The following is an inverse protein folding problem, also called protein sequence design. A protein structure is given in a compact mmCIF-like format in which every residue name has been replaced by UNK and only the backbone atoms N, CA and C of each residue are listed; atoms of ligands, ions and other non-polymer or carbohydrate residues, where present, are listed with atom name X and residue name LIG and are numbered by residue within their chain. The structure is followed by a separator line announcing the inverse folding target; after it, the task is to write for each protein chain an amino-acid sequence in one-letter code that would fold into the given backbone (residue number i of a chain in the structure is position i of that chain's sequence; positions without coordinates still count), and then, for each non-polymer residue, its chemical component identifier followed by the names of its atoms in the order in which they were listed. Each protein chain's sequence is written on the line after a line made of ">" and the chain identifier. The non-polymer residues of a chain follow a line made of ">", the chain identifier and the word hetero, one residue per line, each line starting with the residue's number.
data_IF_799236037534
#
_entry.id   IF_799236037534
#
_cell.length_a   1.000
_cell.length_b   1.000
_cell.length_c   1.000
_cell.angle_alpha   90.00
_cell.angle_beta   90.00
_cell.angle_gamma   90.00
#
_symmetry.space_group_name_H-M   'P 1'
#
loop_
_entity.id
_entity.type
_entity.pdbx_description
1 polymer ?
#
# COMPACT_ATOMS: atom_id res chain seq x y z
N UNK A 1 -37.86 -3.41 20.90
CA UNK A 1 -37.00 -2.37 21.54
C UNK A 1 -35.83 -3.13 22.86
N UNK A 2 -36.79 -4.12 24.00
CA UNK A 2 -36.32 -4.22 24.56
C UNK A 2 -35.36 -5.71 24.59
N UNK A 3 -36.04 -6.11 23.39
CA UNK A 3 -35.48 -7.53 22.60
C UNK A 3 -33.66 -7.34 21.91
N UNK A 4 -33.91 -6.02 20.97
CA UNK A 4 -32.85 -5.76 20.12
C UNK A 4 -31.55 -5.31 21.28
N UNK A 5 -32.11 -4.60 22.04
CA UNK A 5 -30.80 -3.90 23.27
C UNK A 5 -30.62 -4.84 24.32
N UNK A 6 -31.26 -6.25 24.73
CA UNK A 6 -30.79 -7.25 25.04
C UNK A 6 -29.89 -8.15 24.47
N UNK A 7 -30.27 -8.54 22.72
CA UNK A 7 -29.43 -9.36 22.44
C UNK A 7 -27.89 -8.69 22.03
N UNK A 8 -28.30 -7.12 21.53
CA UNK A 8 -27.00 -6.80 21.35
C UNK A 8 -26.13 -6.51 22.55
N UNK A 9 -26.31 -6.64 24.03
CA UNK A 9 -25.86 -6.59 25.21
C UNK A 9 -25.28 -7.70 24.98
N UNK A 10 -25.72 -8.63 25.02
CA UNK A 10 -25.33 -10.41 25.04
C UNK A 10 -24.25 -10.65 24.00
N UNK A 11 -24.43 -10.46 22.98
CA UNK A 11 -23.83 -10.58 21.56
C UNK A 11 -22.57 -9.76 21.64
N UNK A 12 -22.58 -8.59 22.28
CA UNK A 12 -21.20 -7.28 22.41
C UNK A 12 -20.77 -7.91 23.23
N UNK A 13 -21.10 -8.10 24.88
CA UNK A 13 -20.28 -8.39 25.72
C UNK A 13 -19.71 -10.31 25.42
N UNK A 14 -20.36 -11.30 24.63
CA UNK A 14 -19.37 -12.32 24.28
C UNK A 14 -18.47 -12.09 23.11
N UNK A 15 -18.51 -11.06 22.11
CA UNK A 15 -17.47 -10.36 21.63
C UNK A 15 -16.51 -10.32 22.06
N UNK A 16 -16.78 -9.40 23.03
CA UNK A 16 -16.09 -8.28 23.86
C UNK A 16 -14.82 -9.17 24.55
N UNK A 17 -15.52 -10.41 24.90
CA UNK A 17 -14.95 -10.91 25.88
C UNK A 17 -14.31 -12.23 25.65
N UNK A 18 -14.61 -12.45 24.20
CA UNK A 18 -13.64 -13.40 23.53
C UNK A 18 -12.38 -12.45 22.86
N UNK A 19 -12.71 -11.51 22.08
CA UNK A 19 -11.26 -10.63 21.86
C UNK A 19 -10.68 -10.36 22.99
N UNK A 20 -11.57 -9.67 23.91
CA UNK A 20 -10.00 -9.57 24.78
C UNK A 20 -9.33 -10.97 25.48
N UNK A 21 -9.80 -11.95 25.43
CA UNK A 21 -9.26 -12.98 25.91
C UNK A 21 -7.88 -13.38 24.60
N UNK A 22 -8.51 -13.57 23.59
CA UNK A 22 -7.35 -13.79 22.45
C UNK A 22 -6.81 -12.49 22.37
N UNK A 23 -6.84 -11.23 22.55
CA UNK A 23 -5.99 -10.50 22.54
C UNK A 23 -4.85 -10.64 23.72
N UNK A 24 -5.37 -11.03 25.14
CA UNK A 24 -4.28 -11.16 26.21
C UNK A 24 -3.66 -12.26 25.84
N UNK A 25 -3.87 -13.64 25.25
CA UNK A 25 -3.35 -14.62 25.13
C UNK A 25 -2.28 -14.24 23.99
N UNK A 26 -2.41 -13.60 23.01
CA UNK A 26 -1.31 -13.42 22.03
C UNK A 26 -0.32 -12.06 22.69
N UNK A 27 -0.96 -11.17 23.00
CA UNK A 27 -0.01 -10.01 23.95
C UNK A 27 0.63 -10.07 25.23
N UNK A 28 -0.08 -11.50 25.81
CA UNK A 28 0.65 -11.79 27.64
C UNK A 28 0.05 -10.64 27.84
N UNK A 29 -0.27 -9.57 27.88
CA UNK A 29 -1.07 -8.39 29.05
C UNK A 29 -2.37 -8.20 28.19
N UNK A 30 -3.38 -8.05 29.18
CA UNK A 30 -4.35 -7.23 29.11
C UNK A 30 -4.25 -5.79 28.00
N UNK A 31 -4.69 -6.40 27.15
CA UNK A 31 -4.76 -4.62 25.99
C UNK A 31 -6.07 -5.13 25.30
N UNK A 32 -6.90 -3.65 25.07
CA UNK A 32 -7.90 -3.42 24.60
C UNK A 32 -7.46 -2.53 23.48
N UNK A 33 -7.08 -3.23 21.75
CA UNK A 33 -6.99 -2.76 20.78
C UNK A 33 -7.73 -1.56 20.17
N UNK A 34 -8.95 -1.11 20.41
CA UNK A 34 -9.63 -0.14 20.03
C UNK A 34 -9.48 0.70 20.69
N UNK A 35 -9.22 0.69 22.06
CA UNK A 35 -8.23 1.91 22.97
C UNK A 35 -7.12 2.22 22.90
N UNK A 36 -6.49 1.44 22.67
CA UNK A 36 -5.21 1.34 22.30
C UNK A 36 -4.67 2.74 20.84
N UNK A 37 -5.58 2.36 19.84
CA UNK A 37 -5.66 2.24 18.50
C UNK A 37 -5.81 3.93 18.48
N UNK A 38 -7.23 4.52 19.54
CA UNK A 38 -7.93 5.89 19.76
C UNK A 38 -6.85 6.23 20.17
N UNK A 39 -5.60 6.21 21.21
CA UNK A 39 -4.92 7.14 22.19
C UNK A 39 -4.13 6.78 20.74
N UNK A 40 -3.00 5.82 20.24
CA UNK A 40 -1.84 6.16 19.65
C UNK A 40 -2.12 7.08 18.40
N UNK A 41 -3.52 6.75 17.45
CA UNK A 41 -3.96 7.64 16.46
C UNK A 41 -4.14 8.81 16.64
N UNK A 42 -4.99 9.06 17.48
CA UNK A 42 -5.70 10.34 18.04
C UNK A 42 -5.01 11.10 18.81
N UNK A 43 -4.72 10.70 19.85
CA UNK A 43 -3.83 11.48 21.25
C UNK A 43 -2.46 11.53 20.89
N UNK A 44 -1.83 10.66 20.28
CA UNK A 44 -0.42 10.65 20.20
C UNK A 44 -0.37 11.31 18.53
N UNK A 45 -1.07 11.04 17.93
CA UNK A 45 -1.04 12.30 16.32
C UNK A 45 0.08 11.05 15.58
N UNK A 46 0.43 9.63 15.52
CA UNK A 46 1.26 9.43 15.02
C UNK A 46 0.83 9.29 13.31
N UNK A 47 -0.46 9.22 13.15
CA UNK A 47 -1.13 8.94 12.15
C UNK A 47 -0.88 10.36 10.97
N UNK A 48 -0.43 11.09 11.47
CA UNK A 48 -0.09 12.41 10.72
C UNK A 48 1.27 12.41 9.99
N UNK A 49 2.23 10.96 10.33
CA UNK A 49 3.52 10.94 10.47
C UNK A 49 4.02 10.64 8.79
N UNK A 50 2.80 9.49 8.75
CA UNK A 50 2.48 8.74 7.14
C UNK A 50 1.39 9.90 6.41
N UNK A 51 1.91 11.62 6.19
CA UNK A 51 1.18 12.59 5.80
C UNK A 51 -0.21 12.76 5.78
N UNK A 52 -0.41 14.38 5.66
CA UNK A 52 -1.52 14.79 6.23
C UNK A 52 -2.07 14.86 4.73
N UNK A 53 -3.18 14.82 4.88
CA UNK A 53 -4.72 14.86 3.81
C UNK A 53 -5.23 16.44 3.61
N UNK A 54 -5.68 16.83 2.77
CA UNK A 54 -6.68 18.37 2.51
C UNK A 54 -7.96 17.62 3.29
N UNK A 55 -8.95 18.64 3.85
CA UNK A 55 -9.95 18.50 4.58
C UNK A 55 -11.32 17.81 3.33
N UNK A 56 -10.78 18.49 1.86
CA UNK A 56 -12.02 17.88 0.99
C UNK A 56 -11.46 16.46 0.27
N UNK A 57 -10.53 15.73 0.60
CA UNK A 57 -9.89 14.52 0.16
C UNK A 57 -11.36 13.36 -0.01
N UNK A 58 -11.59 13.12 0.59
CA UNK A 58 -12.86 12.15 0.23
C UNK A 58 -13.90 12.77 -0.55
N UNK A 59 -14.11 14.07 -0.62
CA UNK A 59 -15.06 14.62 -1.68
C UNK A 59 -14.37 15.15 -2.83
N UNK A 60 -13.11 14.97 -3.40
CA UNK A 60 -12.47 15.32 -4.63
C UNK A 60 -12.02 14.18 -4.82
N UNK A 61 -11.15 13.03 -4.18
CA UNK A 61 -10.49 12.18 -4.64
C UNK A 61 -11.11 10.45 -3.95
N UNK A 62 -11.69 10.92 -3.15
CA UNK A 62 -12.23 9.55 -2.30
C UNK A 62 -13.76 9.02 -2.76
N UNK A 63 -14.68 9.36 -2.75
CA UNK A 63 -15.30 9.43 -3.31
C UNK A 63 -15.38 9.22 -5.02
N UNK A 64 -15.12 9.71 -5.29
CA UNK A 64 -14.93 9.58 -7.34
C UNK A 64 -13.81 8.22 -7.18
N UNK A 65 -12.84 7.73 -6.79
CA UNK A 65 -12.29 6.65 -7.05
C UNK A 65 -12.76 5.54 -6.03
N UNK A 66 -13.94 5.51 -5.75
CA UNK A 66 -14.65 4.56 -5.11
C UNK A 66 -15.73 4.32 -6.44
N UNK A 67 -16.35 5.37 -6.53
CA UNK A 67 -17.61 5.17 -7.54
C UNK A 67 -17.17 5.09 -9.17
N UNK A 68 -16.02 5.96 -9.74
CA UNK A 68 -16.02 5.63 -10.57
C UNK A 68 -17.18 6.43 -11.26
N UNK A 69 -16.98 5.88 -12.45
CA UNK A 69 -18.55 5.86 -13.89
C UNK A 69 -19.73 6.19 -12.80
N UNK A 70 -19.99 5.38 -11.74
CA UNK A 70 -21.24 4.88 -10.97
C UNK A 70 -21.01 6.71 -10.35
N UNK A 71 -20.47 7.08 -10.10
CA UNK A 71 -20.42 8.74 -9.18
C UNK A 71 -21.52 9.42 -9.36
N UNK A 72 -21.82 10.11 -10.77
CA UNK A 72 -23.41 11.16 -10.79
C UNK A 72 -24.75 10.29 -10.28
N UNK A 73 -24.06 9.09 -10.31
CA UNK A 73 -25.48 8.31 -9.40
C UNK A 73 -25.76 8.13 -8.39
N UNK A 74 -24.68 7.95 -7.80
CA UNK A 74 -24.65 7.84 -6.17
C UNK A 74 -25.06 9.25 -5.76
N UNK A 75 -24.09 10.44 -6.13
CA UNK A 75 -25.01 11.42 -5.98
C UNK A 75 -26.41 12.34 -6.14
N UNK A 76 -26.87 11.65 -7.26
CA UNK A 76 -28.35 11.96 -7.61
C UNK A 76 -29.06 10.80 -6.28
N UNK A 77 -28.88 9.76 -6.31
CA UNK A 77 -29.13 8.74 -5.27
C UNK A 77 -29.47 9.48 -3.84
N UNK A 78 -28.20 9.90 -3.54
CA UNK A 78 -27.38 10.85 -2.16
C UNK A 78 -28.89 11.94 -2.00
N UNK A 79 -29.04 12.50 -3.05
CA UNK A 79 -29.90 13.82 -2.95
C UNK A 79 -31.40 13.50 -3.05
N UNK A 80 -31.81 12.24 -3.63
CA UNK A 80 -33.42 11.96 -3.56
C UNK A 80 -33.52 11.14 -1.75
N UNK A 81 -32.66 10.32 -1.46
CA UNK A 81 -32.36 10.00 -0.06
C UNK A 81 -32.64 10.77 0.96
N UNK A 82 -31.91 11.94 0.61
CA UNK A 82 -31.52 12.84 2.09
C UNK A 82 -33.37 14.22 1.68
N UNK A 83 -33.58 13.90 0.70
CA UNK A 83 -34.57 15.07 0.73
C UNK A 83 -36.04 14.23 1.02
N UNK A 84 -36.53 15.04 1.94
CA UNK A 84 -38.06 14.60 2.72
C UNK A 84 -39.07 14.11 1.73
N UNK A 85 -39.08 15.13 1.31
CA UNK A 85 -40.11 16.01 0.34
C UNK A 85 -40.76 15.91 -1.17
N UNK A 86 -39.77 15.75 -1.95
CA UNK A 86 -40.13 16.25 -3.25
C UNK A 86 -40.36 14.49 -4.32
N UNK A 87 -39.89 13.46 -3.94
CA UNK A 87 -40.16 12.81 -4.65
C UNK A 87 -41.55 11.39 -4.40
N UNK A 88 -42.33 11.57 -3.42
CA UNK A 88 -43.21 11.18 -2.76
C UNK A 88 -44.31 10.41 -3.74
N UNK A 89 -44.43 10.56 -4.99
CA UNK A 89 -45.49 9.68 -6.06
C UNK A 89 -45.07 8.83 -6.97
N UNK A 90 -43.45 8.04 -6.79
CA UNK A 90 -43.12 6.96 -7.57
C UNK A 90 -41.62 6.31 -6.47
N UNK A 91 -41.43 6.64 -5.46
CA UNK A 91 -40.75 5.47 -4.43
C UNK A 91 -41.80 4.81 -3.53
N UNK A 92 -41.35 3.44 -4.01
CA UNK A 92 -42.07 2.29 -3.27
C UNK A 92 -42.41 2.52 -1.49
N UNK A 93 -42.68 1.49 -0.59
CA UNK A 93 -43.29 1.31 0.71
C UNK A 93 -42.37 1.77 1.40
N UNK A 94 -42.88 2.43 2.51
CA UNK A 94 -42.69 3.17 3.90
C UNK A 94 -41.21 2.76 3.61
N UNK A 95 -40.95 1.79 4.20
CA UNK A 95 -39.53 0.73 4.43
C UNK A 95 -38.57 1.08 3.53
N UNK A 96 -38.64 1.04 2.14
CA UNK A 96 -37.53 1.47 1.21
C UNK A 96 -37.36 2.65 1.36
N UNK A 97 -38.04 3.63 1.73
CA UNK A 97 -37.73 5.11 1.81
C UNK A 97 -37.08 5.48 2.94
N UNK A 98 -37.26 4.84 4.27
CA UNK A 98 -36.16 4.96 5.39
C UNK A 98 -34.94 4.33 5.71
N UNK A 99 -35.19 2.78 4.71
CA UNK A 99 -33.67 2.64 4.76
C UNK A 99 -32.92 3.00 3.66
N UNK A 100 -33.31 4.02 2.63
CA UNK A 100 -32.47 4.83 1.64
C UNK A 100 -31.97 5.84 2.84
N UNK A 101 -32.93 6.59 3.97
CA UNK A 101 -32.70 7.85 4.16
C UNK A 101 -31.74 7.41 5.23
N UNK A 102 -31.71 6.37 5.59
CA UNK A 102 -30.80 5.44 6.83
C UNK A 102 -29.13 5.48 6.23
N UNK A 103 -29.22 4.95 4.86
CA UNK A 103 -28.28 4.43 4.13
C UNK A 103 -27.25 5.83 3.99
N UNK A 104 -28.04 6.43 3.39
CA UNK A 104 -27.68 8.23 3.03
C UNK A 104 -26.95 8.76 4.45
N UNK A 105 -27.84 8.84 5.57
CA UNK A 105 -27.34 9.27 6.38
C UNK A 105 -25.65 8.54 6.99
N UNK A 106 -25.86 7.35 6.52
CA UNK A 106 -24.53 6.66 7.70
C UNK A 106 -23.50 7.04 6.76
N UNK A 107 -23.71 7.01 5.31
CA UNK A 107 -23.06 7.87 4.21
C UNK A 107 -22.10 9.06 4.80
N UNK A 108 -22.89 9.78 5.06
CA UNK A 108 -22.50 11.21 5.16
C UNK A 108 -22.22 10.90 6.68
N UNK A 109 -22.42 10.50 7.54
CA UNK A 109 -21.97 10.51 9.22
C UNK A 109 -20.12 9.87 8.79
N UNK A 110 -20.17 8.40 8.09
CA UNK A 110 -18.96 8.11 7.90
C UNK A 110 -18.13 9.19 7.14
N UNK A 111 -18.43 9.30 6.48
CA UNK A 111 -17.33 10.21 5.20
C UNK A 111 -17.01 11.55 6.10
N UNK A 112 -17.95 12.36 6.68
CA UNK A 112 -17.78 13.86 7.66
C UNK A 112 -16.88 12.91 9.21
N UNK A 113 -17.01 11.94 9.48
CA UNK A 113 -16.17 11.60 10.55
C UNK A 113 -14.63 11.16 10.65
N UNK A 114 -14.86 10.54 9.26
CA UNK A 114 -13.45 10.22 8.67
C UNK A 114 -12.47 11.44 7.62
N UNK A 115 -13.59 12.65 7.23
CA UNK A 115 -12.86 13.85 7.00
C UNK A 115 -12.24 14.56 8.08
N UNK A 116 -12.19 14.55 9.38
CA UNK A 116 -12.27 14.96 10.79
C UNK A 116 -10.91 14.69 11.38
N UNK A 117 -10.07 13.53 10.72
CA UNK A 117 -8.80 13.04 10.89
C UNK A 117 -8.01 13.37 10.02
N UNK A 118 -7.10 13.70 10.26
CA UNK A 118 -5.67 14.43 9.76
C UNK A 118 -5.01 13.26 8.52
N UNK A 119 -4.74 12.59 8.61
CA UNK A 119 -4.44 11.14 7.87
C UNK A 119 -5.52 10.44 7.43
N UNK A 120 -5.82 10.43 5.53
CA UNK A 120 -6.59 9.94 5.05
C UNK A 120 -6.62 8.88 4.05
N UNK A 121 -7.12 8.03 4.17
CA UNK A 121 -7.21 6.71 2.78
C UNK A 121 -8.18 6.53 2.44
N UNK A 122 -8.22 5.98 1.09
CA UNK A 122 -9.84 5.75 0.56
C UNK A 122 -10.27 3.98 1.17
N UNK A 123 -9.36 3.61 1.84
CA UNK A 123 -9.68 2.30 2.41
C UNK A 123 -10.74 2.43 3.81
N UNK A 124 -10.58 3.83 4.62
CA UNK A 124 -11.19 4.02 5.31
C UNK A 124 -12.85 4.40 4.99
N UNK A 125 -12.89 4.74 4.50
CA UNK A 125 -14.66 5.08 3.71
C UNK A 125 -14.77 4.07 2.68
N UNK A 126 -14.28 2.50 2.10
CA UNK A 126 -14.31 1.79 1.25
C UNK A 126 -15.34 0.47 2.07
N UNK A 127 -15.52 0.48 2.76
CA UNK A 127 -16.96 -0.09 3.40
C UNK A 127 -18.43 0.68 2.69
N UNK A 128 -18.02 1.75 2.85
CA UNK A 128 -19.15 2.73 2.23
C UNK A 128 -19.66 2.04 0.94
N UNK A 129 -18.77 1.19 -0.25
CA UNK A 129 -19.36 1.29 -1.29
C UNK A 129 -20.05 0.51 -1.86
N UNK A 130 -20.62 -0.69 -1.04
CA UNK A 130 -22.04 -1.32 -1.87
C UNK A 130 -23.01 -0.61 -1.14
N UNK A 131 -23.22 0.32 -0.43
CA UNK A 131 -24.25 1.19 0.32
C UNK A 131 -24.67 2.18 -0.42
N UNK A 132 -23.55 3.04 -1.32
CA UNK A 132 -23.47 3.57 -2.48
C UNK A 132 -24.04 2.79 -3.77
N UNK A 133 -23.69 1.93 -4.24
CA UNK A 133 -23.65 1.15 -4.89
C UNK A 133 -25.29 1.26 -4.85
N UNK A 134 -25.88 0.28 -3.85
CA UNK A 134 -27.39 0.55 -3.54
C UNK A 134 -28.33 2.15 -3.73
N UNK A 135 -27.52 3.32 -3.24
CA UNK A 135 -28.40 4.37 -3.49
C UNK A 135 -28.38 4.98 -4.73
N UNK A 136 -27.53 4.44 -5.36
CA UNK A 136 -27.10 4.73 -7.35
C UNK A 136 -28.00 3.94 -7.64
N UNK A 137 -28.27 2.48 -7.53
CA UNK A 137 -29.22 2.01 -8.15
C UNK A 137 -30.55 2.22 -8.91
N UNK A 138 -31.14 3.17 -8.40
CA UNK A 138 -32.41 3.27 -8.76
C UNK A 138 -31.93 4.53 -10.18
N UNK A 139 -31.26 5.89 -9.36
CA UNK A 139 -30.81 6.63 -10.37
C UNK A 139 -30.17 5.95 -12.32
N UNK A 140 -29.57 4.95 -11.60
CA UNK A 140 -28.58 4.74 -13.01
C UNK A 140 -29.67 3.69 -14.13
N UNK A 141 -30.56 2.87 -13.02
CA UNK A 141 -31.73 2.33 -14.29
C UNK A 141 -32.63 3.23 -14.40
N UNK A 142 -33.26 4.30 -14.03
CA UNK A 142 -34.40 5.39 -14.72
C UNK A 142 -33.22 5.69 -15.97
N UNK A 143 -32.32 5.89 -15.61
CA UNK A 143 -31.46 6.77 -16.53
C UNK A 143 -31.33 5.50 -17.92
N UNK A 144 -30.83 4.93 -17.55
CA UNK A 144 -30.42 3.95 -18.80
C UNK A 144 -32.06 2.89 -19.09
N UNK A 145 -32.84 2.94 -18.43
CA UNK A 145 -34.26 2.54 -19.03
C UNK A 145 -34.74 2.29 -20.05
N UNK A 146 -34.52 3.50 -21.53
CA UNK A 146 -34.71 3.03 -22.40
C UNK A 146 -33.74 2.19 -23.35
N UNK A 147 -32.34 1.50 -22.88
CA UNK A 147 -31.92 0.86 -24.02
C UNK A 147 -32.52 -0.49 -24.11
N UNK A 148 -32.01 -0.90 -24.97
CA UNK A 148 -31.28 -0.56 -26.23
C UNK A 148 -31.93 0.34 -26.88
N UNK A 149 -33.09 1.12 -26.88
CA UNK A 149 -34.04 1.53 -27.75
C UNK A 149 -32.95 2.66 -28.30
N UNK A 150 -32.63 3.70 -27.21
CA UNK A 150 -31.48 4.59 -27.56
C UNK A 150 -29.77 4.45 -27.65
N UNK A 151 -29.24 4.47 -28.66
CA UNK A 151 -28.24 3.63 -28.96
C UNK A 151 -27.31 5.02 -28.42
N UNK A 152 -27.82 6.29 -28.18
CA UNK A 152 -26.70 7.03 -27.56
C UNK A 152 -26.90 6.51 -25.75
N UNK A 153 -27.89 6.16 -25.41
CA UNK A 153 -27.55 5.97 -23.77
C UNK A 153 -26.63 4.68 -23.57
N UNK A 154 -26.93 3.44 -24.75
CA UNK A 154 -26.73 2.45 -25.11
C UNK A 154 -24.61 2.11 -25.00
N UNK A 155 -24.30 3.34 -26.18
CA UNK A 155 -23.02 3.54 -26.20
C UNK A 155 -22.74 4.09 -24.70
N UNK A 156 -22.87 5.09 -24.27
CA UNK A 156 -22.25 5.84 -22.98
C UNK A 156 -22.31 4.21 -21.69
N UNK A 157 -23.45 3.58 -21.67
CA UNK A 157 -23.48 2.62 -20.97
C UNK A 157 -22.57 1.48 -20.84
N UNK A 158 -21.88 1.23 -22.41
CA UNK A 158 -20.53 0.43 -22.94
C UNK A 158 -19.65 1.14 -22.47
N UNK A 159 -19.40 2.75 -23.00
CA UNK A 159 -18.38 3.29 -22.83
C UNK A 159 -17.90 3.29 -21.04
N UNK A 160 -18.75 3.44 -20.26
CA UNK A 160 -18.27 3.82 -19.01
C UNK A 160 -18.21 2.16 -18.69
N UNK A 161 -19.07 0.91 -19.07
CA UNK A 161 -18.05 -0.52 -18.78
C UNK A 161 -16.86 -0.36 -19.26
N UNK A 162 -16.66 0.21 -20.48
CA UNK A 162 -15.38 -0.11 -20.60
C UNK A 162 -14.17 0.43 -19.87
N UNK A 163 -14.41 1.62 -19.38
CA UNK A 163 -13.61 2.64 -18.74
C UNK A 163 -13.56 2.41 -17.37
N UNK A 164 -14.23 1.07 -16.83
CA UNK A 164 -14.07 0.55 -15.69
C UNK A 164 -12.87 -0.47 -15.91
N UNK A 165 -13.27 -1.02 -17.06
CA UNK A 165 -12.58 -2.78 -17.36
C UNK A 165 -11.29 -2.54 -17.56
N UNK A 166 -10.60 -1.20 -18.50
CA UNK A 166 -9.84 -0.60 -18.74
C UNK A 166 -8.90 -0.13 -17.19
N UNK A 167 -9.57 0.36 -16.22
CA UNK A 167 -8.92 1.46 -15.55
C UNK A 167 -8.63 0.02 -14.55
N UNK A 168 -9.30 -0.94 -13.98
CA UNK A 168 -9.23 -2.17 -13.47
C UNK A 168 -8.10 -3.01 -13.93
N UNK A 169 -8.21 -3.33 -15.25
CA UNK A 169 -6.45 -4.10 -16.40
C UNK A 169 -5.99 -3.29 -15.54
N UNK A 170 -5.27 -2.27 -16.10
CA UNK A 170 -4.26 -1.20 -16.07
C UNK A 170 -3.92 -1.28 -15.03
N UNK A 171 -4.29 -1.06 -13.56
CA UNK A 171 -3.89 -0.90 -12.46
C UNK A 171 -3.73 -2.52 -12.11
N UNK A 172 -4.17 -3.44 -12.14
CA UNK A 172 -3.78 -4.78 -11.87
C UNK A 172 -2.62 -5.43 -12.62
N UNK A 173 -2.81 -5.32 -13.95
CA UNK A 173 -1.75 -5.55 -14.76
C UNK A 173 -0.63 -5.14 -15.18
N UNK A 174 -0.34 -3.70 -14.96
CA UNK A 174 0.26 -2.95 -15.83
C UNK A 174 1.20 -1.62 -14.29
N UNK A 175 0.57 -1.12 -13.69
CA UNK A 175 0.75 -0.03 -12.89
C UNK A 175 1.69 -1.10 -11.53
N UNK A 176 2.83 -0.51 -11.12
CA UNK A 176 3.24 -0.67 -10.15
C UNK A 176 3.93 -2.38 -10.60
N UNK A 177 4.24 -2.78 -11.59
CA UNK A 177 4.50 -4.09 -11.90
C UNK A 177 5.77 -4.19 -11.38
N UNK A 178 6.76 -3.89 -11.79
CA UNK A 178 8.18 -3.69 -11.71
C UNK A 178 8.59 -4.34 -10.18
N UNK A 179 7.27 -3.72 -9.19
CA UNK A 179 8.01 -4.09 -7.57
C UNK A 179 7.44 -5.66 -7.06
N UNK A 180 6.50 -5.47 -8.05
CA UNK A 180 6.28 -7.13 -7.95
C UNK A 180 7.18 -8.05 -8.67
N UNK A 181 7.60 -7.99 -9.86
CA UNK A 181 8.22 -8.57 -10.72
C UNK A 181 9.58 -9.32 -10.00
N UNK A 182 10.13 -7.88 -9.69
CA UNK A 182 11.54 -8.21 -9.12
C UNK A 182 11.77 -9.03 -7.91
N UNK A 183 10.42 -9.28 -7.06
CA UNK A 183 10.47 -10.37 -5.99
C UNK A 183 10.33 -11.52 -6.93
N UNK A 184 9.96 -11.91 -7.52
CA UNK A 184 9.43 -12.98 -8.24
C UNK A 184 11.10 -12.97 -8.77
N UNK A 185 11.73 -12.58 -9.05
CA UNK A 185 13.30 -12.73 -9.83
C UNK A 185 14.36 -12.88 -9.11
N UNK A 186 14.21 -12.22 -7.96
CA UNK A 186 14.82 -12.43 -6.59
C UNK A 186 14.64 -14.55 -5.78
N UNK A 187 13.37 -14.38 -6.01
CA UNK A 187 13.13 -15.69 -6.05
C UNK A 187 13.44 -16.58 -6.46
N UNK A 188 13.05 -17.17 -7.89
CA UNK A 188 13.95 -17.60 -9.00
C UNK A 188 15.28 -17.55 -8.69
N UNK A 189 15.77 -16.56 -8.72
CA UNK A 189 17.79 -16.66 -8.22
C UNK A 189 17.95 -17.64 -7.14
N UNK A 190 16.97 -17.55 -5.88
CA UNK A 190 17.33 -18.62 -4.97
C UNK A 190 16.93 -19.98 -5.43
N UNK A 191 15.78 -20.33 -6.04
CA UNK A 191 15.56 -21.61 -6.46
C UNK A 191 16.42 -22.33 -7.45
N UNK A 192 17.27 -21.16 -8.29
CA UNK A 192 18.61 -21.60 -8.94
C UNK A 192 19.16 -22.78 -8.10
N UNK A 193 19.68 -22.21 -6.80
CA UNK A 193 20.51 -22.35 -6.07
C UNK A 193 19.99 -23.52 -5.28
N UNK A 194 18.43 -24.49 -5.09
CA UNK A 194 18.36 -25.46 -4.47
C UNK A 194 19.31 -26.46 -5.24
N UNK A 195 19.21 -27.63 -4.02
CA UNK A 195 20.04 -29.07 -4.58
C UNK A 195 19.34 -29.41 -5.86
N UNK A 196 17.78 -29.27 -5.54
CA UNK A 196 16.11 -30.27 -6.47
C UNK A 196 16.97 -29.33 -7.50
N UNK A 197 17.27 -28.33 -8.19
CA UNK A 197 17.03 -27.36 -9.10
C UNK A 197 17.96 -28.13 -10.20
N UNK A 198 17.15 -28.32 -11.45
CA UNK A 198 17.89 -28.89 -12.62
C UNK A 198 18.76 -27.70 -13.25
N UNK A 199 18.95 -26.50 -12.73
CA UNK A 199 19.86 -25.28 -13.10
C UNK A 199 20.66 -25.28 -11.91
N UNK A 200 21.11 -26.47 -11.28
CA UNK A 200 22.43 -26.39 -10.10
C UNK A 200 23.42 -26.32 -10.53
N UNK A 201 24.31 -26.12 -10.58
CA UNK A 201 25.96 -25.54 -10.72
C UNK A 201 26.90 -25.30 -9.76
N UNK A 202 27.86 -25.62 -10.11
CA UNK A 202 28.95 -26.18 -8.81
C UNK A 202 29.44 -24.17 -8.51
N UNK A 203 29.08 -23.48 -9.51
CA UNK A 203 29.17 -21.83 -9.36
C UNK A 203 28.30 -21.45 -8.05
N UNK A 204 27.10 -22.00 -8.14
CA UNK A 204 26.01 -21.86 -7.07
C UNK A 204 26.30 -22.12 -5.66
N UNK A 205 27.94 -22.62 -5.54
CA UNK A 205 28.31 -23.04 -4.12
C UNK A 205 29.56 -21.68 -4.27
N UNK A 206 29.90 -20.83 -4.89
CA UNK A 206 31.05 -19.97 -4.77
C UNK A 206 30.36 -18.62 -4.22
N UNK A 207 29.00 -18.17 -4.73
CA UNK A 207 28.44 -17.18 -4.18
C UNK A 207 27.76 -17.55 -2.76
N UNK A 208 27.64 -18.53 -2.37
CA UNK A 208 26.93 -19.08 -1.00
C UNK A 208 25.65 -19.11 -1.07
N UNK A 209 25.04 -20.43 -0.32
CA UNK A 209 23.78 -21.01 -0.92
C UNK A 209 22.25 -20.00 -0.59
N UNK A 210 22.78 -18.47 -0.05
CA UNK A 210 21.28 -18.38 0.23
C UNK A 210 21.59 -16.62 -0.19
N UNK A 211 20.95 -15.87 -1.38
CA UNK A 211 20.13 -14.81 -1.94
C UNK A 211 20.52 -13.88 -0.83
N UNK A 212 21.24 -12.60 -0.86
CA UNK A 212 21.33 -11.45 0.01
C UNK A 212 21.04 -10.25 -0.51
N UNK A 213 19.96 -9.56 -0.16
CA UNK A 213 19.29 -8.45 -1.21
C UNK A 213 19.03 -6.83 -0.45
N UNK A 214 19.62 -6.09 -1.02
CA UNK A 214 19.27 -4.54 -0.56
C UNK A 214 18.60 -3.78 -0.97
N UNK A 215 17.15 -3.15 -1.14
CA UNK A 215 16.60 -2.71 -1.68
C UNK A 215 16.14 -1.10 -0.62
N UNK A 216 17.22 -0.31 -1.79
CA UNK A 216 17.40 0.98 -1.81
C UNK A 216 16.11 1.58 -2.43
N UNK A 217 14.77 1.52 -1.76
CA UNK A 217 13.73 1.87 -2.54
C UNK A 217 12.73 2.34 -1.26
N UNK A 218 11.95 3.32 -1.73
CA UNK A 218 11.23 3.74 -0.57
C UNK A 218 10.84 3.00 0.34
N UNK A 219 10.06 3.13 1.70
CA UNK A 219 9.43 2.08 2.05
C UNK A 219 8.43 1.46 1.73
N UNK A 220 7.69 0.54 2.35
CA UNK A 220 6.88 -0.05 1.13
C UNK A 220 6.75 -0.69 -0.08
N UNK A 221 7.70 -0.45 -0.87
CA UNK A 221 7.66 -0.24 -2.36
C UNK A 221 7.49 -1.93 -2.87
N UNK A 222 7.54 -2.92 -2.01
CA UNK A 222 7.18 -4.29 -2.80
C UNK A 222 6.52 -5.23 -1.61
N UNK A 223 5.97 -6.27 -2.48
CA UNK A 223 5.22 -7.39 -1.47
C UNK A 223 5.81 -8.04 -0.22
N UNK A 224 7.53 -7.67 -0.16
CA UNK A 224 8.12 -7.93 0.26
C UNK A 224 8.25 -10.05 1.20
N UNK A 225 8.12 -10.43 2.20
CA UNK A 225 7.63 -11.77 2.52
C UNK A 225 6.60 -12.44 1.55
N UNK A 226 5.41 -11.67 1.61
CA UNK A 226 4.42 -12.54 0.56
C UNK A 226 4.94 -12.98 -0.62
N UNK A 227 5.83 -12.62 -1.32
CA UNK A 227 6.21 -13.08 -2.45
C UNK A 227 8.06 -13.50 -1.93
N UNK A 228 9.00 -12.96 -1.00
CA UNK A 228 9.84 -13.60 -0.91
C UNK A 228 9.82 -14.55 0.15
N UNK A 229 9.32 -16.14 -0.39
CA UNK A 229 8.27 -17.20 0.44
C UNK A 229 9.48 -18.16 0.86
N UNK A 230 11.02 -17.55 0.13
CA UNK A 230 12.19 -19.07 1.14
C UNK A 230 12.78 -17.80 2.08
N UNK A 231 12.66 -18.40 3.75
CA UNK A 231 13.15 -17.86 5.07
C UNK A 231 14.73 -17.70 4.54
N UNK A 232 15.83 -18.29 4.02
CA UNK A 232 16.88 -18.24 3.48
C UNK A 232 17.67 -17.06 2.75
N UNK A 233 16.55 -16.20 1.73
CA UNK A 233 16.67 -15.00 1.42
C UNK A 233 16.99 -14.15 2.35
N UNK A 234 18.02 -13.50 2.80
CA UNK A 234 18.71 -12.49 3.23
C UNK A 234 18.22 -10.86 3.03
N UNK A 235 17.09 -10.37 3.22
CA UNK A 235 16.96 -9.35 2.30
C UNK A 235 16.79 -8.25 3.60
N UNK A 236 17.20 -7.29 3.42
CA UNK A 236 16.64 -5.76 4.55
C UNK A 236 16.16 -4.31 3.11
N UNK A 237 15.34 -3.54 3.49
CA UNK A 237 15.20 -2.49 3.23
C UNK A 237 15.52 -1.18 4.07
N UNK A 238 15.30 -0.30 3.68
CA UNK A 238 15.31 1.28 4.30
C UNK A 238 14.19 1.43 5.02
N UNK A 239 14.32 1.91 6.09
CA UNK A 239 12.94 1.86 7.35
C UNK A 239 12.28 2.95 7.26
N UNK A 240 11.24 3.07 7.73
CA UNK A 240 10.56 4.48 8.14
C UNK A 240 9.64 4.54 9.27
N UNK A 241 10.28 3.85 10.33
CA UNK A 241 9.25 3.59 11.05
C UNK A 241 8.93 4.81 12.26
N UNK A 242 7.61 5.16 12.39
CA UNK A 242 7.58 6.30 13.24
C UNK A 242 8.29 6.07 14.58
N UNK A 243 8.50 7.19 15.15
CA UNK A 243 9.17 7.34 16.38
C UNK A 243 8.68 7.03 17.64
N UNK A 244 8.50 6.32 18.17
CA UNK A 244 7.08 5.75 19.11
C UNK A 244 7.15 6.86 20.64
N UNK A 245 8.78 6.65 20.96
CA UNK A 245 9.19 7.36 22.11
C UNK A 245 9.28 8.89 22.10
N UNK A 246 9.66 9.17 20.51
CA UNK A 246 8.62 11.52 20.67
C UNK A 246 8.21 11.97 21.37
N UNK A 247 8.10 12.85 21.61
CA UNK A 247 6.97 13.94 22.01
C UNK A 247 6.36 13.96 20.17
N UNK A 248 5.38 14.71 20.46
CA UNK A 248 4.82 15.67 18.90
C UNK A 248 5.47 16.25 18.14
N UNK A 249 5.92 17.32 19.18
CA UNK A 249 7.43 18.28 18.47
C UNK A 249 8.64 17.92 18.00
N UNK A 250 9.52 16.85 18.57
CA UNK A 250 9.91 15.83 18.49
C UNK A 250 9.65 14.98 17.11
N UNK A 251 8.75 14.49 17.30
CA UNK A 251 8.36 13.67 16.09
C UNK A 251 8.01 14.37 14.69
N UNK A 252 7.95 15.99 14.54
CA UNK A 252 7.49 17.13 13.42
C UNK A 252 9.03 16.96 13.03
N UNK A 253 10.29 16.66 13.65
CA UNK A 253 11.56 16.93 13.20
C UNK A 253 12.17 15.59 12.83
N UNK A 254 11.94 14.42 13.38
CA UNK A 254 12.44 13.67 12.96
C UNK A 254 12.55 13.11 11.23
N UNK A 255 13.67 12.82 11.28
CA UNK A 255 13.53 12.02 9.36
C UNK A 255 13.98 10.86 9.59
N UNK A 256 12.97 10.01 8.71
CA UNK A 256 13.40 8.65 9.06
C UNK A 256 14.41 7.80 8.08
N UNK A 257 15.03 6.78 7.93
CA UNK A 257 16.11 6.36 7.15
C UNK A 257 15.97 6.58 6.11
N UNK A 258 14.85 6.44 5.19
CA UNK A 258 14.72 6.24 3.78
C UNK A 258 14.43 7.90 3.31
N UNK A 259 13.64 8.65 3.95
CA UNK A 259 14.04 9.77 3.96
C UNK A 259 15.56 10.95 4.15
N UNK A 260 16.30 10.55 5.18
CA UNK A 260 17.83 10.79 5.00
C UNK A 260 18.66 10.31 4.04
N UNK A 261 18.27 9.00 3.47
CA UNK A 261 19.31 8.13 2.66
C UNK A 261 18.73 8.90 1.16
N UNK A 262 17.40 9.05 0.87
CA UNK A 262 16.81 10.02 -0.04
C UNK A 262 17.49 11.93 -0.54
N UNK A 263 17.85 12.12 0.73
CA UNK A 263 18.64 13.71 0.77
C UNK A 263 19.81 13.80 0.72
N UNK A 264 20.31 12.41 0.72
CA UNK A 264 21.94 12.33 0.40
C UNK A 264 22.17 11.22 0.42
N UNK A 265 22.25 10.23 -0.65
CA UNK A 265 22.86 8.92 -0.72
C UNK A 265 23.88 8.35 -0.61
N UNK A 266 24.59 9.68 -1.20
CA UNK A 266 26.50 9.24 -1.17
C UNK A 266 26.73 9.03 0.76
N UNK A 267 26.63 10.55 1.15
CA UNK A 267 26.73 10.73 2.54
C UNK A 267 26.10 9.12 3.29
N UNK A 268 25.09 8.95 3.01
CA UNK A 268 24.47 7.92 3.50
C UNK A 268 25.06 6.54 3.07
N UNK A 269 25.70 6.17 1.94
CA UNK A 269 25.91 4.75 1.81
C UNK A 269 27.67 5.12 2.41
N UNK A 270 28.29 5.83 2.60
CA UNK A 270 29.40 5.67 3.04
C UNK A 270 29.44 5.86 4.80
N UNK A 271 28.65 6.38 4.92
CA UNK A 271 28.30 5.70 6.71
C UNK A 271 27.52 5.07 6.82
N UNK A 272 26.98 4.15 6.33
CA UNK A 272 25.79 3.06 6.90
C UNK A 272 26.37 1.70 5.42
N UNK A 273 26.77 1.43 4.92
CA UNK A 273 27.57 0.37 4.04
C UNK A 273 29.10 0.28 5.02
N UNK A 274 29.49 -0.84 4.81
CA UNK A 274 30.58 -1.37 4.76
C UNK A 274 31.77 -0.44 3.36
N UNK A 275 32.86 -0.54 3.67
CA UNK A 275 34.05 0.11 2.73
C UNK A 275 33.86 -0.15 1.05
N UNK A 276 33.82 0.56 0.02
CA UNK A 276 33.46 0.40 -1.36
C UNK A 276 34.64 -0.65 -1.21
N UNK A 277 35.92 -0.35 -0.75
CA UNK A 277 37.31 -1.19 -0.97
C UNK A 277 36.73 -2.70 -1.01
N UNK A 278 36.11 -3.15 -0.21
CA UNK A 278 35.73 -4.59 -0.60
C UNK A 278 34.84 -5.13 -1.15
N UNK A 279 34.49 -4.40 -2.35
CA UNK A 279 33.77 -4.76 -3.41
C UNK A 279 34.66 -4.05 -4.72
N UNK A 280 35.69 -3.45 -4.65
CA UNK A 280 36.08 -2.68 -6.07
C UNK A 280 36.48 -4.27 -6.93
N UNK A 281 36.47 -3.95 -8.11
CA UNK A 281 36.67 -5.36 -8.96
C UNK A 281 38.39 -5.63 -8.96
N UNK A 282 39.27 -4.31 -8.48
CA UNK A 282 40.55 -4.63 -8.69
C UNK A 282 41.21 -5.45 -7.71
N UNK A 283 40.23 -6.19 -6.60
CA UNK A 283 40.97 -7.22 -5.69
C UNK A 283 40.20 -8.45 -5.26
N UNK A 284 40.86 -9.59 -6.31
CA UNK A 284 40.59 -11.17 -6.56
C UNK A 284 40.45 -11.56 -5.27
N UNK A 285 39.37 -11.92 -4.49
CA UNK A 285 39.10 -12.59 -3.10
C UNK A 285 38.83 -11.09 -1.84
N UNK A 286 38.41 -10.13 -2.31
CA UNK A 286 37.44 -9.17 -1.07
C UNK A 286 36.38 -9.61 -0.49
N UNK A 287 36.06 -10.83 -1.26
CA UNK A 287 34.68 -11.69 0.21
C UNK A 287 35.56 -12.18 0.93
N UNK A 288 36.44 -12.35 0.72
CA UNK A 288 37.14 -13.65 2.54
C UNK A 288 37.52 -12.49 3.33
N UNK A 289 37.73 -11.37 2.93
CA UNK A 289 38.44 -10.24 4.55
C UNK A 289 37.54 -9.61 5.24
N UNK A 290 36.10 -10.26 5.21
CA UNK A 290 34.87 -9.82 6.54
C UNK A 290 35.79 -8.97 7.44
N UNK A 291 36.04 -7.78 7.74
CA UNK A 291 35.87 -7.49 9.23
C UNK A 291 34.62 -7.20 9.43
N UNK A 292 34.18 -7.96 10.81
CA UNK A 292 33.23 -7.62 11.51
C UNK A 292 32.95 -6.09 11.63
N UNK A 293 32.82 -5.33 11.16
CA UNK A 293 32.19 -3.49 11.67
C UNK A 293 30.99 -3.87 11.94
N UNK A 294 31.06 -4.87 12.78
CA UNK A 294 29.21 -4.66 13.42
C UNK A 294 28.18 -3.56 13.13
N UNK A 295 28.79 -2.14 13.03
CA UNK A 295 28.14 -0.99 12.99
C UNK A 295 27.72 -0.60 11.73
N UNK A 296 28.40 -1.28 10.92
CA UNK A 296 27.73 -1.08 9.26
C UNK A 296 27.10 -2.59 8.70
N UNK A 297 26.62 -2.45 7.25
CA UNK A 297 25.61 -3.21 6.98
C UNK A 297 26.66 -3.70 5.78
N UNK A 298 26.52 -4.58 5.41
CA UNK A 298 27.74 -5.99 4.03
C UNK A 298 26.78 -5.49 3.05
N UNK A 299 27.89 -5.13 2.26
CA UNK A 299 27.34 -5.35 0.85
C UNK A 299 26.37 -6.62 0.03
N UNK A 300 25.00 -6.04 -0.03
CA UNK A 300 24.39 -7.47 -0.66
C UNK A 300 24.62 -7.75 -1.92
N UNK A 301 24.32 -9.52 -2.25
CA UNK A 301 24.43 -9.87 -3.60
C UNK A 301 23.81 -8.75 -4.97
N UNK A 302 22.36 -8.66 -4.48
CA UNK A 302 21.05 -7.88 -5.07
C UNK A 302 21.10 -6.48 -4.70
N UNK A 303 21.56 -5.59 -5.20
CA UNK A 303 20.81 -4.04 -5.00
C UNK A 303 19.61 -3.95 -5.72
N UNK A 304 18.54 -3.61 -5.20
CA UNK A 304 17.26 -2.96 -6.10
C UNK A 304 16.87 -2.06 -5.58
N UNK A 305 16.63 -1.00 -6.51
CA UNK A 305 16.42 0.49 -6.71
C UNK A 305 15.61 1.19 -7.89
N UNK A 306 15.28 2.19 -8.01
CA UNK A 306 14.21 2.48 -9.15
C UNK A 306 15.32 3.28 -9.58
N UNK A 307 15.20 3.48 -11.32
CA UNK A 307 15.53 4.43 -12.33
C UNK A 307 15.96 5.23 -11.58
N UNK A 308 14.87 6.23 -11.08
CA UNK A 308 15.60 7.79 -10.91
C UNK A 308 16.90 7.86 -10.09
N UNK A 309 17.27 6.54 -9.09
CA UNK A 309 18.29 6.45 -8.13
C UNK A 309 19.49 6.14 -9.13
N UNK A 310 19.66 5.75 -10.57
CA UNK A 310 20.59 4.88 -11.34
C UNK A 310 21.93 6.01 -11.32
N UNK A 311 21.53 7.10 -11.61
CA UNK A 311 22.66 8.42 -12.07
C UNK A 311 23.89 8.67 -10.67
N UNK A 312 23.27 8.32 -9.91
CA UNK A 312 23.79 8.29 -8.11
C UNK A 312 23.81 7.34 -8.18
N UNK A 313 23.58 5.96 -8.49
CA UNK A 313 24.24 4.81 -7.75
C UNK A 313 25.53 4.41 -8.73
N UNK A 314 25.39 4.96 -10.27
CA UNK A 314 26.47 5.10 -11.35
C UNK A 314 27.61 5.22 -11.07
N UNK A 315 27.58 6.81 -10.13
CA UNK A 315 29.20 7.45 -9.93
C UNK A 315 29.18 7.08 -8.18
N UNK A 316 28.46 6.62 -7.56
CA UNK A 316 28.88 5.82 -6.43
C UNK A 316 29.60 4.56 -6.72
N UNK A 317 29.20 3.60 -7.36
CA UNK A 317 29.26 1.94 -7.72
C UNK A 317 30.62 2.22 -8.55
N UNK A 318 31.28 2.95 -9.36
CA UNK A 318 31.62 3.31 -10.63
C UNK A 318 33.00 2.28 -9.93
N UNK A 319 33.67 1.51 -10.86
CA UNK A 319 34.76 0.58 -10.61
C UNK A 319 34.47 -0.71 -9.30
N UNK A 320 33.72 -0.81 -9.51
CA UNK A 320 32.90 -2.46 -8.23
C UNK A 320 32.54 -3.68 -8.93
N UNK A 321 32.02 -4.32 -8.48
CA UNK A 321 31.65 -5.89 -9.14
C UNK A 321 30.15 -5.33 -9.17
N UNK A 322 29.83 -4.49 -9.09
CA UNK A 322 28.07 -4.44 -9.31
C UNK A 322 27.92 -4.05 -11.03
N UNK A 323 27.18 -4.84 -11.73
CA UNK A 323 26.70 -4.54 -12.82
C UNK A 323 24.88 -4.53 -13.20
N UNK A 324 24.32 -4.24 -13.95
CA UNK A 324 23.16 -4.16 -13.93
C UNK A 324 22.47 -5.98 -14.34
N UNK A 325 21.84 -6.31 -14.37
CA UNK A 325 21.69 -7.59 -14.24
C UNK A 325 20.11 -7.82 -14.43
N UNK A 326 19.34 -6.99 -13.97
CA UNK A 326 17.96 -7.12 -14.16
C UNK A 326 16.86 -5.69 -14.38
N UNK A 327 16.11 -5.69 -15.14
CA UNK A 327 15.03 -4.46 -15.27
C UNK A 327 13.79 -4.83 -15.90
N UNK A 328 13.31 -4.08 -14.98
CA UNK A 328 11.52 -4.61 -15.52
C UNK A 328 10.53 -3.09 -15.23
N UNK A 329 9.68 -3.73 -16.07
CA UNK A 329 8.68 -2.01 -16.22
C UNK A 329 8.21 -1.88 -14.91
N UNK A 330 8.03 -0.61 -14.11
CA UNK A 330 7.01 -0.51 -12.89
C UNK A 330 5.66 0.27 -13.44
N UNK A 331 6.19 1.49 -14.06
CA UNK A 331 5.11 2.23 -13.90
C UNK A 331 5.27 3.37 -14.89
N UNK A 332 4.16 3.73 -15.92
CA UNK A 332 4.12 5.54 -16.65
C UNK A 332 4.39 6.51 -15.90
N UNK A 333 3.64 6.35 -14.65
CA UNK A 333 3.38 7.37 -13.53
C UNK A 333 3.58 7.25 -12.22
N UNK A 334 4.44 7.78 -11.35
CA UNK A 334 4.20 7.48 -9.64
C UNK A 334 3.89 9.11 -9.34
N UNK A 335 3.26 9.15 -8.52
CA UNK A 335 3.06 10.57 -7.61
C UNK A 335 4.43 10.80 -6.80
N UNK A 336 5.26 9.95 -6.09
CA UNK A 336 6.24 9.78 -5.56
C UNK A 336 7.56 10.22 -6.67
N UNK A 337 7.70 11.15 -6.91
CA UNK A 337 9.43 11.48 -7.59
C UNK A 337 10.30 10.05 -7.71
N UNK A 338 10.42 9.59 -6.21
CA UNK A 338 11.70 8.41 -5.70
C UNK A 338 11.15 7.26 -6.31
N UNK A 339 9.60 6.95 -6.75
CA UNK A 339 9.84 5.52 -7.33
C UNK A 339 8.97 5.74 -8.82
N UNK A 340 9.69 6.39 -9.64
CA UNK A 340 9.82 7.13 -11.10
C UNK A 340 10.73 6.08 -11.72
N UNK A 341 10.32 5.60 -12.96
CA UNK A 341 11.26 4.84 -14.12
C UNK A 341 10.87 3.52 -13.40
N UNK A 342 11.77 2.57 -14.29
CA UNK A 342 11.71 0.94 -14.12
C UNK A 342 12.22 0.35 -12.83
N UNK A 343 11.95 -0.64 -12.12
CA UNK A 343 12.89 -1.44 -11.26
C UNK A 343 14.04 -1.63 -11.86
N UNK A 344 14.90 -1.38 -11.35
CA UNK A 344 16.61 -1.60 -11.26
C UNK A 344 17.41 -2.52 -10.87
N UNK A 345 17.78 -3.75 -10.75
CA UNK A 345 18.70 -4.57 -10.03
C UNK A 345 20.23 -4.32 -10.40
N UNK A 346 20.82 -4.63 -9.51
CA UNK A 346 22.00 -4.77 -9.81
C UNK A 346 23.07 -5.93 -8.87
N UNK A 347 24.08 -6.63 -9.72
CA UNK A 347 24.60 -7.54 -8.94
C UNK A 347 25.61 -7.87 -8.88
N UNK A 348 26.60 -8.23 -7.81
CA UNK A 348 28.02 -9.03 -8.10
C UNK A 348 28.15 -9.48 -8.82
N UNK A 349 29.38 -9.16 -10.03
CA UNK A 349 30.02 -9.84 -11.26
C UNK A 349 31.03 -10.21 -11.10
#
# INVERSE_FOLDING_TARGET
>A
MTTLASSAVLSGTGVLTVSLAVDRAYYGQWVFPPIQFLYFNIVQGVAGFYGLNRLDYYFTEGLPLLLTTALPFAGIGMGHALRPNEDRKHLGSYVERQTLYLLAVAVVATVLAMTAISHKEVRFIYPLLPILHVIAARPLAVFFHSVPANKGKLLLLVLMLIANMYIAAYVTFVHQRGVVDVTHFLRNEQEARLPDSPTYSVESIEHGGNVTVGFFMPCHSTPWRSHLVYPEIKAWALTCEPPLDLTVDQRNRYEDEADIFYNDPASWVDDNMESRDSILKAKPGALELRHEDHARRTWPEYLVFFEQLEPIMSGMLEGTVYDECWRGFNTHWHDDRRRRGDVVVWCMR
#
